data_IF_857608456654
#
_entry.id   IF_857608456654
#
_cell.length_a   1.000
_cell.length_b   1.000
_cell.length_c   1.000
_cell.angle_alpha   90.00
_cell.angle_beta   90.00
_cell.angle_gamma   90.00
#
_symmetry.space_group_name_H-M   'P 1'
#
loop_
_entity.id
_entity.type
_entity.pdbx_description
1 polymer ?
#
# COMPACT_ATOMS: atom_id res chain seq x y z
N UNK A 1 -25.23 -28.05 -13.08
CA UNK A 1 -24.34 -27.82 -11.86
C UNK A 1 -22.81 -27.81 -12.88
N UNK A 2 -22.38 -26.34 -12.57
CA UNK A 2 -21.40 -25.68 -13.27
C UNK A 2 -19.61 -27.14 -12.44
N UNK A 3 -19.75 -28.35 -13.01
CA UNK A 3 -18.39 -28.86 -12.57
C UNK A 3 -17.12 -28.17 -12.66
N UNK A 4 -16.46 -28.16 -11.27
CA UNK A 4 -15.73 -27.68 -11.33
C UNK A 4 -14.15 -28.04 -11.82
N UNK A 5 -13.56 -27.68 -12.64
CA UNK A 5 -12.21 -28.24 -13.57
C UNK A 5 -11.40 -28.77 -12.38
N UNK A 6 -11.16 -29.87 -12.01
CA UNK A 6 -10.13 -30.59 -11.34
C UNK A 6 -9.09 -30.39 -11.01
N UNK A 7 -8.17 -29.56 -12.26
CA UNK A 7 -7.21 -29.33 -12.41
C UNK A 7 -7.15 -27.95 -12.20
N UNK A 8 -7.67 -27.02 -12.41
CA UNK A 8 -7.75 -25.81 -12.01
C UNK A 8 -8.12 -25.65 -10.81
N UNK A 9 -8.58 -26.16 -9.79
CA UNK A 9 -9.05 -25.96 -8.77
C UNK A 9 -7.39 -26.46 -7.99
N UNK A 10 -6.67 -27.49 -8.23
CA UNK A 10 -5.52 -27.89 -8.03
C UNK A 10 -4.55 -26.73 -7.97
N UNK A 11 -3.95 -26.27 -8.98
CA UNK A 11 -3.96 -25.47 -9.50
C UNK A 11 -4.23 -23.97 -8.59
N UNK A 12 -5.36 -23.67 -8.04
CA UNK A 12 -5.81 -23.07 -7.30
C UNK A 12 -5.11 -22.82 -5.90
N UNK A 13 -5.09 -24.20 -5.50
CA UNK A 13 -4.75 -25.18 -4.30
C UNK A 13 -3.27 -24.64 -3.94
N UNK A 14 -2.30 -24.81 -4.90
CA UNK A 14 -0.87 -24.91 -4.73
C UNK A 14 -0.97 -23.20 -4.74
N UNK A 15 -1.20 -22.40 -6.00
CA UNK A 15 -0.99 -21.08 -5.55
C UNK A 15 -1.46 -20.51 -4.64
N UNK A 16 -2.50 -20.93 -3.64
CA UNK A 16 -2.86 -20.36 -2.57
C UNK A 16 -2.08 -21.07 -1.61
N UNK A 17 -1.31 -22.01 -1.54
CA UNK A 17 -0.24 -22.76 -0.51
C UNK A 17 0.98 -21.98 -1.03
N UNK A 18 1.64 -21.88 -1.59
CA UNK A 18 2.72 -20.80 -1.57
C UNK A 18 2.43 -19.41 -1.27
N UNK A 19 1.59 -18.82 -1.67
CA UNK A 19 0.49 -17.43 -1.37
C UNK A 19 0.72 -17.38 0.05
N UNK A 20 0.17 -18.28 0.90
CA UNK A 20 0.13 -18.04 2.60
C UNK A 20 1.13 -18.41 2.95
N UNK A 21 2.15 -19.54 2.03
CA UNK A 21 3.72 -19.32 3.39
C UNK A 21 4.51 -17.80 3.17
N UNK A 22 4.35 -17.74 2.02
CA UNK A 22 5.28 -16.46 1.68
C UNK A 22 4.04 -15.02 2.57
N UNK A 23 3.24 -15.43 2.85
CA UNK A 23 2.64 -14.15 4.18
C UNK A 23 3.14 -14.37 5.18
N UNK A 24 3.22 -15.72 5.51
CA UNK A 24 3.89 -15.93 6.96
C UNK A 24 4.94 -15.41 7.11
N UNK A 25 6.05 -15.64 6.26
CA UNK A 25 7.28 -15.70 6.01
C UNK A 25 7.33 -13.71 5.94
N UNK A 26 6.84 -13.10 5.20
CA UNK A 26 6.52 -11.69 5.06
C UNK A 26 6.31 -11.08 6.68
N UNK A 27 5.11 -11.56 6.87
CA UNK A 27 4.54 -11.34 8.48
C UNK A 27 5.94 -11.72 9.82
N UNK A 28 6.57 -12.68 9.38
CA UNK A 28 7.51 -13.12 10.68
C UNK A 28 8.67 -12.16 10.37
N UNK A 29 9.10 -12.06 8.65
CA UNK A 29 10.07 -10.75 8.67
C UNK A 29 9.82 -9.14 9.01
N UNK A 30 8.48 -9.06 8.63
CA UNK A 30 7.98 -7.79 9.48
C UNK A 30 8.47 -7.58 10.75
N UNK A 31 8.00 -8.46 11.56
CA UNK A 31 7.77 -8.46 13.25
C UNK A 31 8.88 -8.90 13.32
N UNK A 32 10.33 -9.51 12.91
CA UNK A 32 11.75 -9.59 13.76
C UNK A 32 12.64 -8.07 13.08
N UNK A 33 11.83 -7.88 12.12
CA UNK A 33 12.68 -6.15 11.69
C UNK A 33 12.35 -5.40 12.80
N UNK A 34 10.93 -5.18 13.51
CA UNK A 34 10.58 -4.20 14.42
C UNK A 34 11.57 -4.59 15.69
N UNK A 35 11.51 -6.07 15.99
CA UNK A 35 12.19 -6.66 16.92
C UNK A 35 13.70 -5.71 17.10
N UNK A 36 14.41 -6.02 15.77
CA UNK A 36 15.64 -5.46 15.84
C UNK A 36 15.84 -4.27 15.94
N UNK A 37 14.99 -3.41 15.06
CA UNK A 37 15.04 -1.80 15.43
C UNK A 37 14.73 -1.71 17.25
N UNK A 38 13.69 -2.07 17.95
CA UNK A 38 13.83 -2.44 19.48
C UNK A 38 14.85 -2.25 20.46
N UNK A 39 15.36 -3.61 20.09
CA UNK A 39 16.46 -4.15 20.63
C UNK A 39 17.26 -3.90 20.67
N UNK A 40 18.05 -3.48 19.75
CA UNK A 40 19.35 -3.08 18.87
C UNK A 40 19.59 -1.38 19.16
N UNK A 41 18.64 -0.98 19.60
CA UNK A 41 18.71 0.55 19.85
C UNK A 41 18.76 1.61 18.54
N UNK A 42 18.72 0.65 17.18
CA UNK A 42 18.95 1.28 16.18
C UNK A 42 17.81 2.91 16.10
N UNK A 43 16.79 3.09 16.47
CA UNK A 43 15.95 4.35 16.46
C UNK A 43 16.47 5.52 16.96
N UNK A 44 17.45 5.23 18.18
CA UNK A 44 17.79 6.45 19.25
C UNK A 44 19.17 6.67 18.45
N UNK A 45 20.26 5.75 17.88
CA UNK A 45 21.29 5.56 17.64
C UNK A 45 21.16 6.73 15.62
N UNK A 46 19.95 6.01 15.18
CA UNK A 46 19.87 6.91 13.63
C UNK A 46 19.22 8.35 13.80
N UNK A 47 18.51 8.50 15.45
CA UNK A 47 17.60 9.93 15.73
C UNK A 47 18.95 10.57 16.41
N UNK A 48 19.91 10.41 16.96
CA UNK A 48 21.13 11.11 17.32
C UNK A 48 21.77 11.25 16.08
N UNK A 49 22.06 10.79 15.17
CA UNK A 49 23.08 10.62 14.11
C UNK A 49 22.06 11.54 13.08
N UNK A 50 21.18 11.73 13.21
CA UNK A 50 20.12 12.39 12.11
C UNK A 50 20.10 14.28 12.62
N UNK A 51 20.09 13.79 13.85
CA UNK A 51 19.95 15.47 14.64
C UNK A 51 21.17 16.11 15.08
N UNK A 52 22.53 15.51 14.63
CA UNK A 52 23.83 16.26 14.33
C UNK A 52 23.94 16.62 12.90
N UNK A 53 22.97 16.37 12.06
CA UNK A 53 23.08 16.80 10.41
C UNK A 53 21.95 17.91 10.39
N UNK A 54 20.56 17.45 10.87
CA UNK A 54 19.76 18.73 10.66
C UNK A 54 19.37 19.27 11.85
N UNK A 55 19.07 20.61 11.80
CA UNK A 55 18.41 21.18 12.66
C UNK A 55 16.76 21.51 12.82
N UNK A 56 16.36 21.66 11.94
CA UNK A 56 15.20 21.35 11.54
C UNK A 56 14.66 19.85 12.14
N UNK A 57 13.39 19.65 12.57
CA UNK A 57 12.78 18.81 13.44
C UNK A 57 11.99 18.12 12.49
N UNK A 58 11.48 18.95 11.17
CA UNK A 58 10.41 18.43 9.92
C UNK A 58 11.41 17.54 8.88
N UNK A 59 12.16 17.78 8.65
CA UNK A 59 13.13 17.11 8.05
C UNK A 59 14.06 16.33 8.75
N UNK A 60 14.15 15.75 9.64
CA UNK A 60 14.13 15.21 10.54
C UNK A 60 13.90 13.71 10.98
N UNK A 61 12.02 13.92 10.63
CA UNK A 61 10.76 13.19 10.29
C UNK A 61 11.39 12.36 9.11
N UNK A 62 11.09 13.30 8.19
CA UNK A 62 11.37 12.66 6.72
C UNK A 62 12.50 12.02 6.53
N UNK A 63 13.84 12.45 6.92
CA UNK A 63 14.94 11.17 6.74
C UNK A 63 14.34 10.12 7.61
N UNK A 64 14.25 10.33 8.66
CA UNK A 64 14.16 8.70 9.87
C UNK A 64 12.87 8.09 8.84
N UNK A 65 12.16 8.42 8.57
CA UNK A 65 11.07 7.64 7.76
C UNK A 65 11.75 6.85 6.23
N UNK A 66 12.89 7.93 5.54
CA UNK A 66 13.26 7.38 4.46
C UNK A 66 14.94 6.25 5.07
N UNK A 67 15.30 6.46 6.18
CA UNK A 67 16.15 5.50 7.13
C UNK A 67 15.10 4.00 6.99
N UNK A 68 14.22 3.89 7.89
CA UNK A 68 13.11 3.04 8.51
C UNK A 68 12.51 2.12 7.22
N UNK A 69 12.28 3.07 6.71
CA UNK A 69 10.74 2.29 5.50
C UNK A 69 12.09 2.28 3.97
N UNK A 70 13.37 2.78 3.42
CA UNK A 70 14.11 2.48 2.73
C UNK A 70 14.63 1.01 3.14
N UNK A 71 15.14 1.06 4.46
CA UNK A 71 15.96 -0.19 4.98
C UNK A 71 14.58 -1.62 5.14
N UNK A 72 14.11 -1.60 5.33
CA UNK A 72 12.57 -2.17 4.92
C UNK A 72 12.20 -2.60 3.66
N UNK A 73 12.13 -1.38 2.66
CA UNK A 73 12.19 -2.17 1.47
C UNK A 73 12.57 -2.89 0.82
N UNK A 74 14.60 -2.54 1.06
CA UNK A 74 15.40 -3.18 0.44
C UNK A 74 15.14 -4.68 0.92
N UNK A 75 15.11 -4.50 2.44
CA UNK A 75 15.11 -6.20 2.88
C UNK A 75 13.63 -6.84 2.20
N UNK A 76 13.12 -6.37 2.11
CA UNK A 76 11.59 -6.90 1.57
C UNK A 76 11.54 -7.34 -0.26
N UNK A 77 11.97 -6.34 -0.92
CA UNK A 77 12.11 -6.41 -2.13
C UNK A 77 12.31 -7.79 -2.57
N UNK A 78 13.22 -8.88 -2.31
CA UNK A 78 13.09 -10.38 -3.02
C UNK A 78 11.98 -10.99 -2.49
N UNK A 79 11.63 -11.20 -1.75
CA UNK A 79 10.23 -11.19 -1.49
C UNK A 79 8.74 -11.35 -2.09
N UNK A 80 8.46 -9.58 -1.93
CA UNK A 80 7.67 -8.65 -2.99
C UNK A 80 7.54 -9.18 -4.42
N UNK A 81 9.32 -8.94 -5.08
CA UNK A 81 9.41 -9.75 -6.40
C UNK A 81 8.42 -10.98 -6.62
N UNK A 82 8.65 -11.90 -5.56
CA UNK A 82 8.51 -13.72 -5.71
C UNK A 82 7.38 -13.42 -5.68
N UNK A 83 6.51 -13.20 -4.87
CA UNK A 83 5.23 -12.62 -4.68
C UNK A 83 4.32 -11.76 -5.52
N UNK A 84 5.02 -10.58 -6.19
CA UNK A 84 4.23 -10.02 -7.01
C UNK A 84 4.59 -10.05 -8.45
N UNK A 85 5.27 -10.81 -8.72
CA UNK A 85 5.81 -10.74 -9.80
C UNK A 85 6.09 -12.12 -10.42
N UNK A 86 6.94 -12.95 -9.49
CA UNK A 86 7.03 -14.16 -10.28
C UNK A 86 5.71 -15.49 -9.99
N UNK A 87 4.82 -15.65 -8.57
CA UNK A 87 4.16 -16.72 -8.26
C UNK A 87 3.35 -15.91 -9.64
N UNK A 88 2.55 -15.26 -9.44
CA UNK A 88 1.29 -14.97 -10.62
C UNK A 88 2.16 -15.46 -12.24
N UNK A 89 2.90 -15.23 -12.53
CA UNK A 89 3.76 -15.55 -14.21
C UNK A 89 3.55 -16.58 -14.23
N UNK A 90 4.05 -17.53 -12.73
CA UNK A 90 4.25 -19.04 -12.83
C UNK A 90 2.84 -19.97 -13.22
N UNK A 91 2.01 -19.49 -12.57
CA UNK A 91 0.21 -19.79 -12.59
C UNK A 91 -0.75 -18.87 -14.00
N UNK A 92 0.07 -18.19 -14.86
CA UNK A 92 -0.43 -17.89 -16.02
C UNK A 92 -1.67 -16.27 -15.44
N UNK A 93 -1.19 -15.73 -14.35
CA UNK A 93 -2.27 -14.70 -13.67
C UNK A 93 -2.08 -13.48 -13.44
N UNK A 94 -0.91 -13.51 -13.96
CA UNK A 94 -0.49 -12.18 -13.99
C UNK A 94 0.06 -11.74 -15.94
N UNK A 95 -0.15 -10.51 -16.87
CA UNK A 95 0.00 -10.26 -18.17
C UNK A 95 1.22 -8.90 -18.16
N UNK A 96 1.71 -8.48 -16.66
CA UNK A 96 2.57 -7.35 -16.34
C UNK A 96 3.53 -7.71 -16.72
N UNK A 97 3.87 -6.56 -17.54
CA UNK A 97 5.56 -6.51 -17.87
C UNK A 97 6.31 -6.14 -16.11
N UNK A 98 8.14 -6.68 -16.66
CA UNK A 98 8.85 -6.52 -15.14
C UNK A 98 8.86 -4.63 -15.22
N UNK A 99 8.97 -4.07 -16.34
CA UNK A 99 9.25 -2.50 -16.25
C UNK A 99 7.85 -2.34 -15.83
N UNK A 100 6.53 -2.83 -15.92
CA UNK A 100 5.41 -2.09 -15.62
C UNK A 100 5.43 -1.97 -14.06
N UNK A 101 5.87 -3.32 -13.68
CA UNK A 101 6.16 -3.80 -11.94
C UNK A 101 6.91 -2.72 -11.78
N UNK A 102 8.37 -2.77 -11.91
CA UNK A 102 9.04 -1.89 -11.35
C UNK A 102 8.68 -0.69 -11.22
N UNK A 103 7.96 0.05 -11.74
CA UNK A 103 7.39 1.21 -12.08
C UNK A 103 6.39 1.45 -10.82
N UNK A 104 5.65 0.42 -10.88
CA UNK A 104 4.21 0.11 -9.85
C UNK A 104 5.36 0.21 -8.28
N UNK A 105 6.42 -0.64 -8.27
CA UNK A 105 6.74 -0.40 -6.75
C UNK A 105 7.12 0.90 -6.93
N UNK A 106 8.06 1.45 -7.42
CA UNK A 106 8.50 2.97 -7.45
C UNK A 106 7.30 3.91 -6.79
N UNK A 107 6.53 3.90 -7.92
CA UNK A 107 5.11 4.97 -7.61
C UNK A 107 4.56 4.32 -6.38
N UNK A 108 4.39 3.07 -5.82
CA UNK A 108 3.73 2.89 -4.68
C UNK A 108 4.56 3.09 -3.15
N UNK A 109 6.02 3.30 -3.14
CA UNK A 109 7.02 3.30 -2.31
C UNK A 109 6.65 4.88 -1.92
N UNK A 110 7.30 5.46 -3.21
CA UNK A 110 7.07 7.28 -3.20
C UNK A 110 5.40 7.85 -2.50
N UNK A 111 4.72 7.55 -3.00
CA UNK A 111 3.28 7.70 -2.54
C UNK A 111 2.98 7.10 -1.21
N UNK A 112 3.67 5.73 -0.70
CA UNK A 112 3.36 5.46 0.39
C UNK A 112 4.12 6.35 1.65
N UNK A 113 5.17 6.69 0.84
CA UNK A 113 6.28 7.41 1.94
C UNK A 113 5.99 9.48 2.02
N UNK A 114 5.07 9.52 0.86
CA UNK A 114 4.64 11.18 0.49
C UNK A 114 3.62 10.96 1.82
N UNK A 115 2.53 9.80 1.92
CA UNK A 115 1.45 9.81 2.35
C UNK A 115 1.69 9.88 4.25
N UNK A 116 2.47 8.56 4.33
CA UNK A 116 3.40 8.60 5.73
C UNK A 116 3.79 9.76 6.11
N UNK A 117 4.60 10.53 5.67
CA UNK A 117 5.44 11.94 5.67
C UNK A 117 4.12 12.62 6.61
N UNK A 118 3.22 13.19 5.39
CA UNK A 118 2.06 13.98 5.73
C UNK A 118 1.68 13.80 7.38
N UNK A 119 0.97 12.51 7.84
CA UNK A 119 0.64 11.94 8.43
C UNK A 119 1.46 12.35 9.84
N UNK A 120 2.46 11.51 9.48
CA UNK A 120 3.81 11.78 10.79
C UNK A 120 3.80 13.20 11.01
N UNK A 121 3.78 13.99 10.07
CA UNK A 121 3.86 15.41 10.39
C UNK A 121 2.84 15.60 10.91
N UNK A 122 1.72 15.77 10.69
CA UNK A 122 0.39 15.98 11.65
C UNK A 122 0.60 15.46 12.59
N UNK A 123 0.91 14.25 13.29
CA UNK A 123 1.36 14.05 14.34
C UNK A 123 1.54 14.85 15.27
N UNK A 124 3.10 14.91 14.81
CA UNK A 124 3.87 15.38 15.48
C UNK A 124 3.64 17.05 15.75
N UNK A 125 3.00 17.97 14.65
CA UNK A 125 2.23 18.94 15.07
C UNK A 125 1.60 18.84 15.99
N UNK A 126 0.51 17.75 15.85
CA UNK A 126 -0.42 17.76 17.12
C UNK A 126 -0.16 17.73 18.59
N UNK A 127 1.22 17.28 18.74
CA UNK A 127 2.20 16.55 19.59
C UNK A 127 2.31 17.92 20.20
N UNK A 128 3.39 18.79 19.32
CA UNK A 128 4.09 20.31 19.81
C UNK A 128 2.67 20.92 19.75
N UNK A 129 1.83 21.23 19.38
CA UNK A 129 0.48 22.55 19.78
C UNK A 129 0.12 21.99 20.89
N UNK A 130 -0.34 20.72 21.16
CA UNK A 130 -1.31 20.72 22.25
C UNK A 130 -1.46 20.21 23.10
N UNK A 131 -0.15 19.72 23.46
CA UNK A 131 0.05 18.70 25.09
C UNK A 131 -0.81 17.39 25.21
N UNK A 132 -1.14 17.86 26.38
CA UNK A 132 -2.38 16.54 26.73
C UNK A 132 -3.43 16.09 26.15
N UNK A 133 -3.95 16.98 25.13
CA UNK A 133 -4.87 17.50 24.38
C UNK A 133 -4.50 16.42 22.98
N UNK A 134 -3.25 16.19 22.68
CA UNK A 134 -2.89 15.75 21.24
C UNK A 134 -3.41 14.94 20.49
N UNK A 135 -3.99 13.75 21.38
CA UNK A 135 -4.74 12.97 20.69
C UNK A 135 -6.08 13.13 20.17
N UNK A 136 -7.02 14.13 20.92
CA UNK A 136 -7.66 14.67 19.97
C UNK A 136 -7.65 15.26 18.93
N UNK A 137 -6.73 16.27 18.76
CA UNK A 137 -6.07 16.77 17.48
C UNK A 137 -5.94 15.83 16.42
N UNK A 138 -4.95 14.61 16.40
CA UNK A 138 -4.23 13.80 15.92
C UNK A 138 -5.77 12.73 15.45
N UNK A 139 -6.95 12.33 16.33
CA UNK A 139 -7.94 11.39 15.95
C UNK A 139 -8.86 12.60 15.12
N UNK A 140 -9.14 13.43 15.30
CA UNK A 140 -9.74 14.91 14.41
C UNK A 140 -9.27 14.77 12.44
N UNK A 141 -8.19 14.91 12.91
CA UNK A 141 -7.00 15.22 11.78
C UNK A 141 -7.16 14.09 11.18
N UNK A 142 -6.63 12.85 11.21
CA UNK A 142 -6.95 11.47 11.28
C UNK A 142 -7.79 11.30 10.45
N UNK A 143 -9.50 11.37 11.42
CA UNK A 143 -10.73 10.91 10.58
C UNK A 143 -10.97 11.68 9.53
N UNK A 144 -10.58 13.46 9.69
CA UNK A 144 -10.78 14.14 8.27
C UNK A 144 -10.06 14.05 7.32
N UNK A 145 -8.47 13.31 7.54
CA UNK A 145 -7.47 12.76 6.36
C UNK A 145 -8.12 11.35 5.75
N UNK A 146 -8.69 10.40 6.80
CA UNK A 146 -9.31 8.98 6.07
C UNK A 146 -10.39 9.59 5.38
N UNK A 147 -11.45 10.34 5.61
CA UNK A 147 -12.78 10.90 4.93
C UNK A 147 -11.95 11.60 3.67
N UNK A 148 -11.15 12.37 3.44
CA UNK A 148 -10.68 13.09 2.13
C UNK A 148 -10.05 12.00 1.22
N UNK A 149 -9.22 11.07 1.73
CA UNK A 149 -8.51 10.34 1.16
C UNK A 149 -9.65 9.46 0.84
N UNK A 150 -10.29 8.58 1.77
CA UNK A 150 -10.97 7.86 0.91
C UNK A 150 -12.13 7.90 -0.16
N UNK A 151 -12.61 9.64 0.11
CA UNK A 151 -13.40 10.10 -1.62
C UNK A 151 -12.19 9.74 -2.67
N UNK A 152 -11.13 10.62 -2.23
CA UNK A 152 -10.08 11.37 -3.52
C UNK A 152 -8.96 10.23 -4.32
N UNK A 153 -9.07 9.16 -2.88
CA UNK A 153 -8.06 7.99 -3.39
C UNK A 153 -8.89 7.56 -5.37
N UNK A 154 -9.81 6.74 -5.69
CA UNK A 154 -10.32 6.16 -6.77
C UNK A 154 -9.78 7.67 -7.73
N UNK A 155 -10.12 8.86 -7.39
CA UNK A 155 -9.88 10.02 -8.70
C UNK A 155 -8.68 10.60 -9.22
N UNK A 156 -7.85 10.43 -7.73
CA UNK A 156 -6.53 10.86 -7.44
C UNK A 156 -5.04 9.73 -7.73
N UNK A 157 -5.64 8.73 -7.01
CA UNK A 157 -4.12 7.90 -6.46
C UNK A 157 -4.29 6.74 -7.90
N UNK A 158 -6.00 6.07 -7.91
CA UNK A 158 -6.23 5.30 -8.51
C UNK A 158 -6.03 5.36 -9.78
N UNK A 159 -5.55 6.00 -10.43
CA UNK A 159 -5.35 6.82 -11.38
C UNK A 159 -3.87 6.43 -11.82
N UNK A 160 -3.22 6.95 -11.35
CA UNK A 160 -1.61 6.63 -10.87
C UNK A 160 -1.43 5.12 -11.40
N UNK A 161 -1.99 4.57 -11.10
CA UNK A 161 -1.63 2.88 -11.04
C UNK A 161 -2.58 2.66 -12.38
N UNK A 162 -3.39 2.61 -12.76
CA UNK A 162 -4.48 2.08 -13.56
C UNK A 162 -5.05 3.22 -14.90
N UNK A 163 -5.13 2.19 -16.06
CA UNK A 163 -5.98 3.08 -17.00
C UNK A 163 -7.21 3.19 -16.56
N UNK A 164 -7.91 4.26 -17.05
CA UNK A 164 -9.84 4.14 -16.94
C UNK A 164 -10.04 3.98 -18.54
N UNK A 165 -10.52 3.30 -18.83
CA UNK A 165 -11.07 4.26 -20.24
C UNK A 165 -12.31 3.89 -20.19
N UNK A 166 -13.39 4.56 -21.27
CA UNK A 166 -14.66 3.97 -21.09
C UNK A 166 -15.01 2.70 -21.55
N UNK A 167 -16.56 2.13 -21.58
CA UNK A 167 -16.87 0.94 -22.65
C UNK A 167 -16.88 1.36 -23.61
N UNK A 168 -16.41 1.01 -24.53
CA UNK A 168 -16.45 1.07 -25.82
C UNK A 168 -17.74 0.73 -26.72
N UNK A 169 -18.25 1.60 -27.87
CA UNK A 169 -18.95 1.33 -28.45
C UNK A 169 -20.02 -0.12 -29.07
N UNK A 170 -18.81 -1.48 -28.77
CA UNK A 170 -18.90 -2.49 -29.30
C UNK A 170 -19.44 -3.37 -27.90
N UNK A 171 -19.44 -2.44 -26.65
CA UNK A 171 -20.02 -3.28 -25.62
C UNK A 171 -21.28 -2.49 -25.15
N UNK A 172 -22.15 -1.46 -25.94
CA UNK A 172 -22.80 -0.85 -25.74
C UNK A 172 -24.29 -1.69 -25.17
N UNK A 173 -24.66 -2.80 -25.89
CA UNK A 173 -25.89 -3.31 -24.76
C UNK A 173 -25.40 -3.90 -23.40
N UNK A 174 -24.02 -4.49 -23.22
CA UNK A 174 -23.64 -4.61 -22.02
C UNK A 174 -23.86 -3.56 -20.96
N UNK A 175 -23.82 -2.60 -21.44
CA UNK A 175 -24.14 -0.85 -20.77
C UNK A 175 -25.18 -0.59 -21.13
N UNK A 176 -25.92 -1.07 -21.26
CA UNK A 176 -27.34 -0.52 -21.76
C UNK A 176 -27.98 -1.64 -20.22
N UNK A 177 -27.80 -2.83 -20.57
CA UNK A 177 -28.16 -3.63 -19.43
C UNK A 177 -27.74 -3.65 -17.35
N UNK A 178 -26.17 -3.07 -17.58
CA UNK A 178 -25.97 -2.33 -16.44
C UNK A 178 -26.65 -1.44 -15.83
N UNK A 179 -26.86 -0.69 -16.66
CA UNK A 179 -27.80 0.60 -16.76
C UNK A 179 -29.47 0.60 -15.91
N UNK A 180 -29.72 -0.65 -17.04
CA UNK A 180 -30.65 -0.74 -16.56
C UNK A 180 -31.10 -1.82 -15.12
N UNK A 181 -30.16 -2.75 -14.80
CA UNK A 181 -30.21 -2.89 -13.83
C UNK A 181 -29.52 -2.38 -12.44
N UNK A 182 -28.84 -1.22 -12.67
CA UNK A 182 -28.66 -0.29 -11.28
C UNK A 182 -29.68 0.52 -11.31
N UNK A 183 -30.77 0.63 -12.37
CA UNK A 183 -32.30 1.75 -12.08
C UNK A 183 -33.13 0.81 -11.35
N UNK A 184 -32.85 -0.52 -11.74
CA UNK A 184 -33.83 -1.25 -11.18
C UNK A 184 -33.50 -1.44 -9.38
N UNK A 185 -32.35 -1.35 -9.21
CA UNK A 185 -31.54 -1.07 -7.78
C UNK A 185 -31.28 0.32 -6.75
N UNK A 186 -32.08 1.20 -7.89
CA UNK A 186 -32.62 2.89 -7.10
C UNK A 186 -31.05 3.13 -7.03
N UNK A 187 -30.50 2.61 -7.81
CA UNK A 187 -28.89 3.28 -7.60
C UNK A 187 -28.41 4.18 -8.35
N UNK A 188 -27.49 5.11 -8.19
CA UNK A 188 -27.08 6.46 -9.25
C UNK A 188 -26.03 5.71 -9.63
N UNK A 189 -25.77 5.63 -10.59
CA UNK A 189 -24.41 5.27 -11.36
C UNK A 189 -24.20 6.09 -12.87
#
# INVERSE_FOLDING_TARGET
MTTIDPEKQQQARQYARIGRRLWLVDTIFSFLYALAWLFLGWSNSIRAWLAAITINDWELVALYIIIFGGAYAVINLPLGYYRGFVLPHRFGQSNQLLKDWVADQVKTLAMGALLGLILLELLYLALRLSGAAWWLWAAGGLLLFNVLLSNLAPVLIMPLFNKYIPLGHEHKELQNRLLQLAERANTKV
#
